data_IF_090372063800
#
_entry.id   IF_090372063800
#
_cell.length_a   1.000
_cell.length_b   1.000
_cell.length_c   1.000
_cell.angle_alpha   90.00
_cell.angle_beta   90.00
_cell.angle_gamma   90.00
#
_symmetry.space_group_name_H-M   'P 1'
#
loop_
_entity.id
_entity.type
_entity.pdbx_description
1 polymer ?
#
# COMPACT_ATOMS: atom_id res chain seq x y z
N UNK A 1 4.79 -29.78 36.62
CA UNK A 1 3.55 -28.05 36.74
C UNK A 1 4.60 -27.50 35.08
N UNK A 2 5.59 -27.29 34.87
CA UNK A 2 6.16 -26.68 33.60
C UNK A 2 5.65 -27.20 32.43
N UNK A 3 5.74 -28.49 32.15
CA UNK A 3 5.07 -28.96 30.65
C UNK A 3 3.87 -29.04 30.60
N UNK A 4 2.85 -28.86 31.77
CA UNK A 4 1.53 -28.75 31.39
C UNK A 4 0.74 -27.04 31.16
N UNK A 5 1.54 -26.58 31.78
CA UNK A 5 1.55 -25.14 31.48
C UNK A 5 2.06 -24.24 30.42
N UNK A 6 3.28 -25.24 29.38
CA UNK A 6 3.14 -24.65 28.21
C UNK A 6 2.73 -25.63 27.21
N UNK A 7 1.77 -26.74 27.46
CA UNK A 7 0.89 -27.48 26.55
C UNK A 7 -0.59 -26.03 26.87
N UNK A 8 -0.12 -26.11 27.50
CA UNK A 8 -1.96 -24.89 27.94
C UNK A 8 -1.47 -23.44 27.09
N UNK A 9 -0.59 -23.00 27.32
CA UNK A 9 -0.65 -21.70 26.57
C UNK A 9 -0.22 -22.10 25.31
N UNK A 10 0.43 -23.28 24.64
CA UNK A 10 0.16 -23.74 23.26
C UNK A 10 -1.15 -23.73 22.52
N UNK A 11 -2.12 -24.87 23.80
CA UNK A 11 -3.16 -25.12 23.21
C UNK A 11 -4.30 -23.53 22.91
N UNK A 12 -3.92 -22.72 23.68
CA UNK A 12 -4.68 -21.54 23.97
C UNK A 12 -4.32 -20.65 22.88
N UNK A 13 -2.97 -20.55 22.69
CA UNK A 13 -2.12 -19.73 21.23
C UNK A 13 -2.99 -20.27 19.86
N UNK A 14 -3.11 -21.57 19.58
CA UNK A 14 -3.82 -22.49 19.20
C UNK A 14 -5.61 -21.84 18.89
N UNK A 15 -6.20 -22.01 19.36
CA UNK A 15 -7.42 -21.57 19.42
C UNK A 15 -7.88 -20.24 19.30
N UNK A 16 -6.70 -19.05 19.96
CA UNK A 16 -6.83 -17.66 19.73
C UNK A 16 -6.83 -17.53 18.50
N UNK A 17 -5.35 -17.96 17.66
CA UNK A 17 -4.90 -18.17 16.57
C UNK A 17 -6.10 -18.42 15.28
N UNK A 18 -6.94 -19.74 16.00
CA UNK A 18 -8.25 -19.66 15.12
C UNK A 18 -9.36 -19.11 14.95
N UNK A 19 -9.25 -18.39 16.56
CA UNK A 19 -10.73 -17.62 16.82
C UNK A 19 -10.46 -16.15 16.21
N UNK A 20 -9.33 -15.94 15.77
CA UNK A 20 -9.09 -14.36 15.05
C UNK A 20 -8.96 -14.67 13.21
N UNK A 21 -9.45 -15.60 13.02
CA UNK A 21 -9.26 -15.77 11.33
C UNK A 21 -10.81 -15.71 10.79
N UNK A 22 -11.79 -15.40 11.81
CA UNK A 22 -13.08 -15.28 11.75
C UNK A 22 -12.96 -13.82 11.97
N UNK A 23 -12.43 -12.75 12.41
CA UNK A 23 -12.06 -11.54 12.22
C UNK A 23 -11.70 -10.90 11.22
N UNK A 24 -12.00 -10.48 9.84
CA UNK A 24 -11.73 -9.88 8.91
C UNK A 24 -11.89 -8.85 8.42
N UNK A 25 -10.73 -8.12 7.93
CA UNK A 25 -12.09 -6.63 7.28
C UNK A 25 -11.94 -6.90 6.38
N UNK A 26 -12.84 -5.25 5.89
CA UNK A 26 -12.83 -5.73 4.28
C UNK A 26 -11.56 -5.50 3.37
N UNK A 27 -11.78 -6.44 2.38
CA UNK A 27 -10.53 -6.30 1.07
C UNK A 27 -11.12 -6.07 0.35
N UNK A 28 -11.91 -4.86 -0.50
CA UNK A 28 -12.29 -4.04 -1.31
C UNK A 28 -12.22 -3.24 -2.63
N UNK A 29 -11.37 -3.50 -3.40
CA UNK A 29 -11.47 -1.96 -4.36
C UNK A 29 -12.88 -1.65 -5.01
N UNK A 30 -12.86 -0.20 -4.47
CA UNK A 30 -13.81 0.80 -5.11
C UNK A 30 -13.96 0.65 -6.67
N UNK A 31 -14.85 1.09 -7.37
CA UNK A 31 -14.94 1.39 -8.95
C UNK A 31 -13.80 2.76 -9.12
N UNK A 32 -13.13 2.13 -9.59
CA UNK A 32 -12.34 2.87 -10.70
C UNK A 32 -12.94 3.89 -11.72
N UNK A 33 -12.80 5.35 -11.81
CA UNK A 33 -13.43 6.27 -13.14
C UNK A 33 -12.93 6.23 -13.87
N UNK A 34 -12.27 5.74 -15.33
CA UNK A 34 -12.07 6.02 -16.42
C UNK A 34 -11.49 7.34 -16.72
N UNK A 35 -10.51 7.98 -16.62
CA UNK A 35 -9.79 9.49 -16.76
C UNK A 35 -9.95 10.00 -15.83
N UNK A 36 -9.26 9.48 -14.29
CA UNK A 36 -9.87 9.60 -12.81
C UNK A 36 -8.33 9.38 -12.52
N UNK A 37 -7.39 8.86 -12.87
CA UNK A 37 -6.44 8.09 -12.20
C UNK A 37 -5.41 9.04 -12.58
N UNK A 38 -4.05 9.43 -11.34
CA UNK A 38 -2.88 9.50 -11.76
C UNK A 38 -2.33 9.77 -13.39
N UNK A 39 -2.21 8.53 -13.93
CA UNK A 39 -1.90 8.45 -15.57
C UNK A 39 -2.45 9.07 -16.17
N UNK A 40 -3.93 9.06 -16.26
CA UNK A 40 -4.86 9.51 -17.07
C UNK A 40 -4.64 11.20 -17.32
N UNK A 41 -4.74 11.54 -15.42
CA UNK A 41 -4.04 13.47 -15.40
C UNK A 41 -3.02 13.73 -15.85
N UNK A 42 -2.28 13.14 -14.60
CA UNK A 42 -0.83 13.65 -14.94
C UNK A 42 -0.10 13.67 -15.79
N UNK A 43 -0.35 12.61 -16.86
CA UNK A 43 0.44 12.09 -17.56
C UNK A 43 2.07 11.68 -17.37
N UNK A 44 2.60 10.86 -16.67
CA UNK A 44 3.52 11.22 -16.19
C UNK A 44 4.64 10.04 -17.29
N UNK A 45 6.23 10.45 -17.15
CA UNK A 45 6.76 9.75 -18.47
C UNK A 45 6.75 8.09 -17.82
N UNK A 46 7.05 7.67 -18.76
CA UNK A 46 6.92 5.95 -18.70
C UNK A 46 7.21 5.61 -17.87
N UNK A 47 8.68 5.82 -17.26
CA UNK A 47 9.33 5.41 -15.95
C UNK A 47 8.74 5.77 -15.06
N UNK A 48 8.22 6.28 -14.60
CA UNK A 48 7.52 7.25 -13.13
C UNK A 48 6.26 6.21 -13.40
N UNK A 49 5.52 6.00 -14.76
CA UNK A 49 4.45 5.12 -14.57
C UNK A 49 4.56 3.85 -13.87
N UNK A 50 5.63 3.30 -14.99
CA UNK A 50 6.09 2.37 -14.10
C UNK A 50 6.49 2.08 -12.41
N UNK A 51 7.21 3.18 -12.14
CA UNK A 51 7.38 3.30 -10.75
C UNK A 51 6.40 3.04 -9.39
N UNK A 52 5.49 3.56 -10.21
CA UNK A 52 4.08 4.18 -9.60
C UNK A 52 3.37 2.38 -9.48
N UNK A 53 3.04 2.28 -10.81
CA UNK A 53 2.55 0.98 -10.79
C UNK A 53 2.52 -0.38 -9.87
N UNK A 54 4.55 -0.35 -9.85
CA UNK A 54 4.82 -1.69 -8.94
C UNK A 54 5.44 -1.34 -7.73
N UNK A 55 5.26 -0.17 -7.76
CA UNK A 55 5.38 0.16 -6.25
C UNK A 55 4.63 0.88 -5.33
N UNK A 56 3.22 1.61 -5.53
CA UNK A 56 2.15 2.24 -5.06
C UNK A 56 1.14 1.93 -4.89
N UNK A 57 0.18 1.60 -6.05
CA UNK A 57 -0.68 1.30 -6.38
C UNK A 57 -1.51 0.10 -5.57
N UNK A 58 -0.98 -0.65 -4.87
CA UNK A 58 -1.51 -1.66 -3.96
C UNK A 58 -2.00 -0.84 -2.75
N UNK A 59 -1.58 -0.11 -2.03
CA UNK A 59 -2.16 0.94 -1.45
C UNK A 59 -2.41 2.05 -1.37
N UNK A 60 -2.34 2.84 -2.59
CA UNK A 60 -2.81 4.10 -2.57
C UNK A 60 -3.52 4.09 -4.02
N UNK A 61 -4.54 3.02 -4.72
CA UNK A 61 -5.58 3.24 -5.69
C UNK A 61 -6.42 2.30 -5.25
N UNK A 62 -7.46 2.53 -5.92
CA UNK A 62 -8.91 0.97 -6.52
C UNK A 62 -8.31 -0.22 -7.01
N UNK A 63 -7.13 -0.28 -7.18
CA UNK A 63 -6.47 -1.65 -7.74
C UNK A 63 -5.54 -2.27 -7.23
N UNK A 64 -5.47 -2.34 -5.86
CA UNK A 64 -5.11 -3.01 -5.19
C UNK A 64 -5.14 -4.55 -5.73
N UNK A 65 -3.87 -4.85 -5.54
CA UNK A 65 -3.31 -6.91 -5.73
C UNK A 65 -3.72 -7.25 -4.12
N UNK A 66 -4.96 -7.75 -3.63
CA UNK A 66 -4.76 -8.65 -2.46
C UNK A 66 -4.06 -9.78 -2.41
N UNK A 67 -2.73 -10.16 -1.99
CA UNK A 67 -2.16 -10.90 -1.66
C UNK A 67 -2.66 -12.15 -0.90
N UNK A 68 -2.27 -13.11 -0.49
CA UNK A 68 -2.79 -14.04 0.23
C UNK A 68 -2.97 -13.94 1.33
N UNK A 69 -1.69 -13.30 2.16
CA UNK A 69 -1.31 -13.00 3.13
C UNK A 69 -2.42 -12.02 3.99
N UNK A 70 -2.89 -10.94 3.25
CA UNK A 70 -4.18 -10.43 3.79
C UNK A 70 -5.26 -10.88 3.90
N UNK A 71 -5.17 -12.45 3.46
CA UNK A 71 -6.62 -13.34 4.33
C UNK A 71 -6.66 -13.77 5.19
N UNK A 72 -4.58 -13.46 5.97
CA UNK A 72 -4.53 -14.69 7.52
C UNK A 72 -4.64 -13.29 8.42
N UNK A 73 -4.76 -13.51 9.40
CA UNK A 73 -5.12 -12.63 10.42
C UNK A 73 -3.86 -12.88 11.65
N UNK A 74 -2.99 -12.25 11.86
CA UNK A 74 -3.44 -10.81 11.82
C UNK A 74 -2.73 -9.88 10.95
N UNK A 75 -2.15 -10.69 9.69
CA UNK A 75 -1.78 -9.33 8.36
C UNK A 75 -2.73 -8.94 7.77
N UNK A 76 -3.41 -9.82 8.06
CA UNK A 76 -5.17 -9.05 7.52
C UNK A 76 -5.54 -7.63 7.59
N UNK A 77 -5.46 -7.70 9.19
CA UNK A 77 -5.73 -6.13 9.50
C UNK A 77 -4.69 -5.49 9.25
N UNK A 78 -3.53 -5.91 9.67
CA UNK A 78 -2.14 -4.32 8.76
C UNK A 78 -2.59 -4.10 7.55
N UNK A 79 -2.46 -4.84 6.76
CA UNK A 79 -2.63 -4.61 5.25
C UNK A 79 -3.84 -3.92 4.53
N UNK A 80 -4.84 -4.51 5.61
CA UNK A 80 -6.61 -3.51 5.13
C UNK A 80 -6.20 -2.18 5.77
N UNK A 81 -5.46 -1.68 7.17
CA UNK A 81 -5.07 -0.81 7.47
C UNK A 81 -4.32 -0.05 6.62
N UNK A 82 -2.75 -0.47 6.17
CA UNK A 82 -1.72 0.51 5.52
C UNK A 82 -2.83 0.82 4.09
N UNK A 83 -3.22 -0.11 3.18
CA UNK A 83 -4.23 0.06 1.95
C UNK A 83 -5.48 1.23 2.82
N UNK A 84 -6.36 1.51 3.41
CA UNK A 84 -7.35 2.05 4.19
C UNK A 84 -6.45 3.61 3.97
N UNK A 85 -5.44 3.65 4.64
CA UNK A 85 -4.66 4.58 5.13
C UNK A 85 -3.98 5.56 4.18
N UNK A 86 -3.30 4.74 3.15
CA UNK A 86 -3.03 4.97 1.72
C UNK A 86 -3.92 5.43 1.21
N UNK A 87 -5.27 5.25 0.54
CA UNK A 87 -5.67 5.92 -0.12
C UNK A 87 -6.27 7.36 0.68
N UNK A 88 -6.27 6.74 2.26
CA UNK A 88 -7.02 8.00 2.14
C UNK A 88 -6.06 9.63 2.62
N UNK A 89 -4.51 8.93 2.59
CA UNK A 89 -3.56 10.39 2.52
C UNK A 89 -3.38 10.54 0.86
N UNK A 90 -3.66 9.77 0.30
CA UNK A 90 -2.63 9.57 -1.55
C UNK A 90 -3.43 8.85 -2.29
N UNK A 91 -4.89 8.86 -3.23
CA UNK A 91 -5.61 8.50 -3.96
C UNK A 91 -5.52 8.68 -4.98
N UNK A 92 -4.67 7.48 -5.73
CA UNK A 92 -3.74 7.44 -7.30
C UNK A 92 -5.50 6.90 -8.30
N UNK A 93 -6.33 6.68 -8.05
CA UNK A 93 -7.36 6.59 -8.84
C UNK A 93 -9.00 7.53 -8.65
N UNK A 94 -8.03 8.36 -8.07
CA UNK A 94 -9.34 9.89 -7.57
C UNK A 94 -8.17 10.65 -8.47
N UNK A 95 -7.22 11.05 -8.78
CA UNK A 95 -6.43 12.08 -8.92
C UNK A 95 -7.05 13.46 -9.58
N UNK A 96 -8.20 13.18 -10.34
CA UNK A 96 -9.04 14.47 -11.04
C UNK A 96 -9.89 15.15 -9.65
N UNK A 97 -9.59 14.36 -8.50
CA UNK A 97 -10.53 15.28 -7.30
C UNK A 97 -9.48 16.29 -6.83
N UNK A 98 -8.09 16.13 -6.81
CA UNK A 98 -7.12 16.72 -6.71
C UNK A 98 -7.17 18.68 -7.28
N UNK A 99 -7.49 19.26 -6.97
CA UNK A 99 -7.78 20.95 -7.66
C UNK A 99 -5.47 20.73 -7.82
N UNK A 100 -4.94 21.75 -8.81
CA UNK A 100 -3.92 22.09 -8.92
C UNK A 100 -3.01 22.32 -7.93
N UNK A 101 -3.09 23.20 -7.12
CA UNK A 101 -2.31 22.93 -6.00
C UNK A 101 -2.27 21.95 -5.18
N UNK A 102 -3.05 21.03 -5.07
CA UNK A 102 -3.18 20.07 -4.00
C UNK A 102 -2.57 18.75 -5.03
N UNK A 103 -2.61 18.69 -6.43
CA UNK A 103 -1.92 17.63 -7.14
C UNK A 103 -0.54 17.88 -7.27
N UNK A 104 0.17 19.26 -7.25
CA UNK A 104 1.52 19.79 -7.26
C UNK A 104 2.06 19.07 -5.71
N UNK A 105 1.13 19.88 -4.65
CA UNK A 105 1.60 18.98 -4.04
C UNK A 105 1.77 17.59 -3.21
N UNK A 106 0.59 17.12 -3.72
CA UNK A 106 0.94 15.67 -3.44
C UNK A 106 1.68 14.43 -4.21
N UNK A 107 2.20 15.54 -5.31
CA UNK A 107 3.22 15.02 -6.33
C UNK A 107 4.56 15.23 -5.03
N UNK A 108 4.73 16.42 -5.17
CA UNK A 108 5.99 16.53 -4.41
C UNK A 108 6.27 15.43 -2.94
N UNK A 109 4.93 15.41 -2.17
CA UNK A 109 4.93 14.09 -1.30
C UNK A 109 5.25 12.92 -1.37
N UNK A 110 5.15 12.70 -2.37
CA UNK A 110 5.02 11.58 -3.20
C UNK A 110 6.78 11.10 -3.27
N UNK A 111 7.35 12.16 -4.17
CA UNK A 111 8.74 12.31 -4.11
C UNK A 111 9.59 12.36 -2.66
N UNK A 112 9.19 13.03 -1.70
CA UNK A 112 9.83 13.61 -0.84
C UNK A 112 9.87 11.69 0.07
N UNK A 113 8.70 11.45 0.43
CA UNK A 113 8.59 10.31 1.26
C UNK A 113 9.25 9.03 0.60
N UNK A 114 9.26 9.14 -0.78
CA UNK A 114 10.65 8.20 -1.28
C UNK A 114 11.75 8.12 -0.82
N UNK A 115 12.39 9.92 -1.33
CA UNK A 115 13.61 10.28 -0.68
C UNK A 115 13.98 9.64 0.44
N UNK A 116 13.04 10.15 1.18
CA UNK A 116 13.26 9.80 2.67
C UNK A 116 12.99 8.17 2.90
N UNK A 117 13.17 7.10 2.26
CA UNK A 117 13.32 5.86 2.45
C UNK A 117 11.68 5.41 3.16
N UNK A 118 10.90 6.13 3.43
CA UNK A 118 9.55 5.78 3.74
C UNK A 118 8.50 5.42 3.56
N UNK A 119 8.78 5.93 1.74
CA UNK A 119 8.10 4.92 1.29
C UNK A 119 8.44 4.25 -0.30
N UNK A 120 7.85 2.76 0.07
CA UNK A 120 7.27 1.77 0.23
C UNK A 120 7.44 1.43 1.61
N UNK A 121 6.70 1.12 2.50
CA UNK A 121 6.47 0.38 3.86
C UNK A 121 8.01 -0.70 3.65
N UNK A 122 8.39 -0.85 4.48
CA UNK A 122 9.39 -1.83 4.68
C UNK A 122 8.83 -3.47 4.59
N UNK A 123 7.80 -3.30 5.54
CA UNK A 123 7.21 -4.57 5.86
C UNK A 123 6.67 -4.70 4.05
N UNK A 124 6.32 -4.04 3.37
CA UNK A 124 5.64 -4.48 2.10
C UNK A 124 7.28 -5.17 1.09
N UNK A 125 8.04 -4.43 1.29
CA UNK A 125 9.43 -4.37 0.46
C UNK A 125 9.66 -5.94 0.55
N UNK A 126 9.49 -6.56 1.82
CA UNK A 126 9.80 -7.27 2.70
C UNK A 126 9.66 -8.96 1.46
N UNK A 127 8.05 -8.17 1.53
CA UNK A 127 7.57 -9.55 0.36
C UNK A 127 7.24 -9.29 -0.75
N UNK A 128 7.71 -8.06 -1.42
CA UNK A 128 7.91 -7.88 -2.67
C UNK A 128 8.97 -6.57 -3.43
N UNK A 129 10.11 -7.57 -3.24
CA UNK A 129 11.41 -7.18 -3.47
C UNK A 129 11.41 -6.00 -5.07
N UNK A 130 10.38 -6.27 -5.63
CA UNK A 130 10.10 -5.35 -6.96
C UNK A 130 9.80 -4.11 -6.70
N UNK A 131 9.29 -3.84 -5.57
CA UNK A 131 8.71 -2.56 -4.97
C UNK A 131 9.92 -1.62 -4.32
N UNK A 132 11.05 -2.74 -4.28
CA UNK A 132 11.75 -1.69 -3.45
C UNK A 132 12.38 -0.35 -4.50
N UNK A 133 12.64 0.89 -4.22
CA UNK A 133 13.28 2.07 -5.09
C UNK A 133 14.20 1.78 -5.00
N UNK A 134 14.96 2.10 -6.19
CA UNK A 134 16.78 2.86 -6.34
C UNK A 134 16.32 3.78 -6.99
N UNK A 135 17.84 4.48 -7.01
CA UNK A 135 18.09 6.16 -7.46
C UNK A 135 17.28 6.89 -8.36
N UNK A 136 17.57 6.09 -9.59
CA UNK A 136 16.41 5.43 -10.95
C UNK A 136 15.24 5.99 -10.87
N UNK A 137 14.80 4.60 -9.90
CA UNK A 137 13.13 5.33 -9.48
C UNK A 137 12.56 6.23 -8.92
N UNK A 138 13.49 6.64 -7.53
CA UNK A 138 13.01 7.68 -7.20
C UNK A 138 13.48 9.31 -8.35
N UNK A 139 14.35 9.65 -8.83
CA UNK A 139 14.58 10.30 -10.31
C UNK A 139 13.60 10.42 -10.94
N UNK A 140 13.25 9.51 -11.67
CA UNK A 140 12.11 9.71 -12.04
C UNK A 140 10.35 9.74 -11.52
N UNK A 141 10.10 9.55 -10.52
CA UNK A 141 9.45 10.06 -9.65
C UNK A 141 9.03 11.00 -9.26
N UNK A 142 10.35 12.28 -8.54
CA UNK A 142 10.81 13.21 -8.42
C UNK A 142 10.30 14.32 -9.82
N UNK A 143 10.48 13.62 -11.07
CA UNK A 143 10.47 14.55 -11.89
C UNK A 143 9.10 14.49 -12.92
N UNK A 144 7.91 13.68 -11.90
CA UNK A 144 6.45 14.13 -12.18
C UNK A 144 6.07 15.47 -11.12
N UNK A 145 6.88 16.17 -10.13
CA UNK A 145 6.87 17.34 -9.67
C UNK A 145 6.77 18.23 -10.70
N UNK A 146 5.90 19.44 -11.34
CA UNK A 146 5.56 20.40 -11.99
C UNK A 146 6.89 21.14 -11.76
#
# INVERSE_FOLDING_TARGET
>A
MLRTIVKAVFVAMLVIGAGIQFIQPARTNPPAEPGASFEAVAKPAPAAAAVIRRACTDCHSHETNWPWYSKVSPMSWLVAKDVREGRAHLNLSEWNRYGPEMSTLRAGEMCEEAKAGKMPLWQYTLLHPQAKLGAEDISALCATTP
#
